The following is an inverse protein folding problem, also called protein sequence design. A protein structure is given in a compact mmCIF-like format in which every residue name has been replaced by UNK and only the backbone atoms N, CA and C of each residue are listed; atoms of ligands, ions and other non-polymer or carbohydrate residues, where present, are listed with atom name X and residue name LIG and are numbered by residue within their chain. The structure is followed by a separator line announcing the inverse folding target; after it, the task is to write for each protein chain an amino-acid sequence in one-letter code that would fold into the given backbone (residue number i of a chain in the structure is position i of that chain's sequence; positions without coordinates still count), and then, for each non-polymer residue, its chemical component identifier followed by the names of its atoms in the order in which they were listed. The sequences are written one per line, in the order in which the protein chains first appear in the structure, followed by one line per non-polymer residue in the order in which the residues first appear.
data_IF_030779564377
#
_entry.id   IF_030779564377
#
_cell.length_a   1.000
_cell.length_b   1.000
_cell.length_c   1.000
_cell.angle_alpha   90.00
_cell.angle_beta   90.00
_cell.angle_gamma   90.00
#
_symmetry.space_group_name_H-M   'P 1'
#
loop_
_entity.id
_entity.type
_entity.pdbx_description
1 polymer ?
#
# COMPACT_ATOMS: atom_id res chain seq x y z
N UNK A 1 10.92 -28.64 -5.19
CA UNK A 1 9.62 -28.61 -6.31
C UNK A 1 9.15 -27.32 -6.39
N UNK A 2 9.68 -26.82 -7.69
CA UNK A 2 9.13 -25.34 -7.78
C UNK A 2 7.65 -24.65 -6.91
N UNK A 3 7.14 -24.47 -6.57
CA UNK A 3 6.14 -23.88 -5.96
C UNK A 3 5.52 -22.31 -6.71
N UNK A 4 5.33 -22.99 -8.51
CA UNK A 4 5.42 -22.43 -9.51
C UNK A 4 3.91 -21.46 -8.96
N UNK A 5 3.44 -20.46 -8.95
CA UNK A 5 2.12 -20.02 -8.57
C UNK A 5 1.70 -19.65 -10.00
N UNK A 6 0.31 -19.84 -10.32
CA UNK A 6 -0.44 -19.49 -11.29
C UNK A 6 -0.51 -17.60 -11.67
N UNK A 7 0.16 -16.79 -11.84
CA UNK A 7 0.08 -15.77 -12.29
C UNK A 7 -1.61 -14.95 -12.87
N UNK A 8 -2.02 -13.87 -12.14
CA UNK A 8 -3.30 -12.93 -12.44
C UNK A 8 -3.07 -13.21 -14.40
N UNK A 9 -4.10 -13.24 -14.95
CA UNK A 9 -4.50 -12.74 -16.32
C UNK A 9 -4.71 -11.18 -16.61
N UNK A 10 -5.09 -10.52 -15.91
CA UNK A 10 -5.64 -9.52 -15.77
C UNK A 10 -4.72 -8.43 -15.54
N UNK A 11 -5.25 -6.87 -15.59
CA UNK A 11 -4.12 -6.08 -14.67
C UNK A 11 -4.62 -5.91 -13.06
N UNK A 12 -3.95 -4.92 -12.20
CA UNK A 12 -4.11 -4.84 -11.01
C UNK A 12 -5.74 -4.32 -10.69
N UNK A 13 -6.08 -3.45 -11.42
CA UNK A 13 -7.32 -2.85 -11.44
C UNK A 13 -8.45 -3.50 -11.73
N UNK A 14 -8.44 -4.72 -12.33
CA UNK A 14 -9.64 -5.43 -12.63
C UNK A 14 -9.28 -6.52 -11.22
N UNK A 15 -8.25 -7.41 -11.11
CA UNK A 15 -8.04 -7.70 -10.16
C UNK A 15 -8.83 -7.70 -8.89
N UNK A 16 -8.29 -5.75 -8.09
CA UNK A 16 -8.76 -5.49 -7.22
C UNK A 16 -10.58 -5.60 -7.58
N UNK A 17 -11.13 -5.54 -8.42
CA UNK A 17 -12.93 -5.84 -9.27
C UNK A 17 -13.28 -7.05 -8.74
N UNK A 18 -12.61 -7.81 -9.06
CA UNK A 18 -12.52 -9.13 -8.89
C UNK A 18 -12.92 -9.78 -7.28
N UNK A 19 -11.55 -9.10 -6.47
CA UNK A 19 -11.63 -9.44 -4.97
C UNK A 19 -12.85 -8.64 -4.71
N UNK A 20 -12.72 -7.20 -4.86
CA UNK A 20 -14.18 -6.47 -4.25
C UNK A 20 -15.70 -7.19 -4.58
N UNK A 21 -15.98 -7.74 -5.76
CA UNK A 21 -16.90 -8.86 -5.97
C UNK A 21 -17.49 -10.09 -5.37
N UNK A 22 -15.99 -10.66 -4.80
CA UNK A 22 -15.61 -11.87 -3.62
C UNK A 22 -16.24 -11.77 -2.54
N UNK A 23 -15.97 -10.01 -2.15
CA UNK A 23 -15.92 -9.42 -0.82
C UNK A 23 -17.57 -8.92 -0.61
N UNK A 24 -18.03 -8.73 -1.53
CA UNK A 24 -19.24 -8.02 -1.56
C UNK A 24 -20.23 -8.97 -1.51
N UNK A 25 -20.15 -10.60 -2.22
CA UNK A 25 -20.87 -11.90 -2.02
C UNK A 25 -20.67 -11.80 -0.58
N UNK A 26 -20.17 -12.31 0.24
CA UNK A 26 -19.57 -12.83 1.20
C UNK A 26 -19.93 -14.36 1.61
N UNK A 27 -20.34 -15.10 0.54
CA UNK A 27 -20.55 -16.46 0.36
C UNK A 27 -20.07 -17.20 -1.24
N UNK A 28 -20.21 -18.31 -1.03
CA UNK A 28 -19.49 -19.21 -2.07
C UNK A 28 -20.86 -18.76 -3.23
N UNK A 29 -19.63 -17.78 -4.17
CA UNK A 29 -20.26 -17.83 -5.62
C UNK A 29 -20.03 -18.70 -6.89
N UNK A 30 -20.52 -18.61 -7.71
CA UNK A 30 -19.99 -19.37 -8.87
C UNK A 30 -19.61 -18.08 -9.96
N UNK A 31 -18.89 -18.35 -11.10
CA UNK A 31 -18.65 -17.84 -11.88
C UNK A 31 -19.54 -16.01 -12.81
N UNK A 32 -20.90 -17.09 -12.74
CA UNK A 32 -21.95 -16.65 -13.67
C UNK A 32 -22.49 -15.45 -12.86
N UNK A 33 -22.78 -16.09 -11.34
CA UNK A 33 -23.55 -14.70 -10.47
C UNK A 33 -22.20 -13.28 -10.00
N UNK A 34 -21.14 -14.16 -10.15
CA UNK A 34 -19.88 -13.09 -10.06
C UNK A 34 -19.56 -11.70 -11.32
N UNK A 35 -19.50 -12.50 -12.20
CA UNK A 35 -19.33 -11.74 -13.63
C UNK A 35 -21.00 -10.62 -13.89
N UNK A 36 -21.99 -11.31 -13.74
CA UNK A 36 -23.24 -10.10 -13.34
C UNK A 36 -23.01 -8.76 -12.10
N UNK A 37 -22.31 -9.50 -11.12
CA UNK A 37 -22.42 -8.69 -10.08
C UNK A 37 -21.21 -7.84 -10.02
N UNK A 38 -19.94 -7.96 -10.57
CA UNK A 38 -19.18 -6.87 -11.21
C UNK A 38 -19.39 -6.20 -12.52
N UNK A 39 -19.91 -6.44 -13.51
CA UNK A 39 -20.01 -6.25 -14.74
C UNK A 39 -18.60 -6.99 -15.33
N UNK A 40 -17.76 -7.75 -14.75
CA UNK A 40 -16.80 -8.12 -15.41
C UNK A 40 -17.27 -9.79 -16.76
N UNK A 41 -16.48 -9.76 -18.01
CA UNK A 41 -16.68 -10.94 -18.52
C UNK A 41 -16.79 -12.37 -17.65
N UNK A 42 -17.15 -13.79 -17.80
CA UNK A 42 -16.54 -14.92 -17.07
C UNK A 42 -14.92 -15.63 -17.64
N UNK A 43 -14.89 -15.18 -18.96
CA UNK A 43 -13.53 -14.97 -19.45
C UNK A 43 -12.49 -14.46 -18.86
N UNK A 44 -12.95 -13.25 -18.35
CA UNK A 44 -11.84 -12.52 -17.54
C UNK A 44 -11.42 -13.20 -16.10
N UNK A 45 -12.79 -13.09 -15.47
CA UNK A 45 -12.23 -13.75 -14.34
C UNK A 45 -11.61 -15.53 -14.30
N UNK A 46 -12.06 -15.82 -14.60
CA UNK A 46 -11.76 -17.42 -14.57
C UNK A 46 -9.76 -17.94 -14.82
N UNK A 47 -9.35 -16.89 -15.45
CA UNK A 47 -7.64 -17.29 -15.54
C UNK A 47 -7.30 -16.64 -14.11
N UNK A 48 -8.38 -15.20 -13.40
CA UNK A 48 -7.37 -14.68 -12.29
C UNK A 48 -7.48 -15.62 -10.76
N UNK A 49 -8.55 -16.71 -11.31
CA UNK A 49 -8.89 -17.77 -10.20
C UNK A 49 -7.61 -18.98 -9.60
N UNK A 50 -6.79 -19.21 -10.32
CA UNK A 50 -6.10 -20.12 -9.46
C UNK A 50 -5.00 -19.05 -9.11
N UNK A 51 -4.71 -17.73 -8.83
CA UNK A 51 -3.54 -16.86 -8.17
C UNK A 51 -4.59 -16.51 -7.07
N UNK A 52 -5.66 -16.12 -7.09
CA UNK A 52 -6.02 -16.00 -6.05
C UNK A 52 -6.75 -16.97 -5.15
N UNK A 53 -6.45 -18.17 -5.50
CA UNK A 53 -6.71 -19.59 -4.96
C UNK A 53 -4.87 -19.74 -4.11
N UNK A 54 -4.39 -19.84 -4.72
CA UNK A 54 -2.96 -19.89 -4.48
C UNK A 54 -2.18 -19.02 -3.30
N UNK A 55 -2.55 -17.73 -3.98
CA UNK A 55 -2.83 -16.61 -2.38
C UNK A 55 -3.49 -16.95 -1.49
N UNK A 56 -3.95 -17.86 -1.19
CA UNK A 56 -5.10 -17.57 0.22
C UNK A 56 -6.55 -16.55 0.32
N UNK A 57 -6.44 -15.56 -1.00
CA UNK A 57 -7.52 -14.46 -0.70
C UNK A 57 -9.08 -15.53 -1.01
N UNK A 58 -8.86 -16.69 -1.83
CA UNK A 58 -10.41 -17.57 -2.04
C UNK A 58 -10.07 -18.47 -1.60
N UNK A 59 -11.03 -19.74 -1.19
CA UNK A 59 -11.33 -20.87 -1.57
C UNK A 59 -10.82 -21.65 -2.79
N UNK A 60 -10.32 -22.63 -2.79
CA UNK A 60 -10.03 -23.44 -3.60
C UNK A 60 -11.68 -24.65 -3.55
N UNK A 61 -11.79 -24.38 -5.29
CA UNK A 61 -13.18 -25.29 -5.21
C UNK A 61 -14.26 -24.68 -6.59
N UNK A 62 -14.91 -25.37 -6.78
CA UNK A 62 -15.70 -24.99 -7.84
C UNK A 62 -16.70 -23.64 -7.83
N UNK A 63 -16.96 -23.69 -6.64
CA UNK A 63 -17.70 -22.38 -5.88
C UNK A 63 -16.31 -21.86 -4.86
N UNK A 64 -16.21 -20.60 -5.63
CA UNK A 64 -15.34 -19.58 -4.49
C UNK A 64 -15.70 -19.15 -3.31
N UNK A 65 -15.38 -19.24 -2.61
CA UNK A 65 -15.89 -18.27 -1.24
C UNK A 65 -14.08 -17.53 -1.24
N UNK A 66 -14.88 -16.13 -0.63
CA UNK A 66 -13.78 -15.26 -0.32
C UNK A 66 -13.09 -15.41 1.44
N UNK A 67 -11.45 -16.12 1.65
CA UNK A 67 -11.40 -16.21 2.83
C UNK A 67 -10.90 -14.85 3.61
N UNK A 68 -11.46 -15.39 5.13
CA UNK A 68 -10.88 -14.30 5.86
C UNK A 68 -9.84 -13.22 5.99
N UNK A 69 -9.12 -13.24 5.47
CA UNK A 69 -7.91 -12.51 4.61
C UNK A 69 -8.14 -11.49 3.15
N UNK A 70 -8.92 -12.73 2.33
CA UNK A 70 -9.40 -12.03 1.67
C UNK A 70 -10.37 -11.22 1.36
N UNK A 71 -11.04 -10.89 2.88
CA UNK A 71 -12.32 -10.07 3.40
C UNK A 71 -11.85 -8.56 3.73
N UNK A 72 -10.84 -9.06 4.89
CA UNK A 72 -9.75 -8.17 4.80
C UNK A 72 -9.53 -7.29 3.95
N UNK A 73 -8.87 -7.73 2.88
CA UNK A 73 -8.39 -6.95 1.92
C UNK A 73 -9.37 -6.15 0.82
N UNK A 74 -10.72 -7.00 0.73
CA UNK A 74 -11.45 -6.39 -0.28
C UNK A 74 -12.15 -5.19 0.48
N UNK A 75 -12.06 -5.39 1.87
CA UNK A 75 -13.06 -4.09 2.26
C UNK A 75 -11.87 -3.07 2.60
N UNK A 76 -10.86 -3.00 2.42
CA UNK A 76 -9.59 -2.07 2.68
C UNK A 76 -9.42 -1.59 1.06
N UNK A 77 -9.76 -2.24 0.18
CA UNK A 77 -10.20 -1.92 -1.57
C UNK A 77 -11.17 -1.03 -1.24
N UNK A 78 -12.46 -1.38 -0.97
CA UNK A 78 -13.56 -0.84 -0.81
C UNK A 78 -13.55 0.50 -0.51
N UNK A 79 -13.00 0.75 1.32
CA UNK A 79 -12.70 2.03 1.39
C UNK A 79 -11.39 3.12 1.58
N UNK A 80 -10.77 2.35 0.13
CA UNK A 80 -9.64 2.75 -0.23
C UNK A 80 -9.17 3.14 0.99
N UNK A 81 -8.34 2.23 2.10
CA UNK A 81 -7.47 3.03 2.60
C UNK A 81 -6.19 2.09 2.56
N UNK A 82 -5.11 2.48 1.68
CA UNK A 82 -4.28 2.46 1.28
C UNK A 82 -3.54 1.72 2.17
N UNK A 83 -3.25 1.89 3.21
CA UNK A 83 -2.44 1.29 4.58
C UNK A 83 -2.53 0.15 4.81
N UNK A 84 -3.90 -0.29 4.96
CA UNK A 84 -4.68 -1.57 5.29
C UNK A 84 -4.42 -2.51 4.07
N UNK A 85 -4.64 -2.28 2.91
CA UNK A 85 -4.31 -2.57 1.76
C UNK A 85 -2.98 -3.14 1.97
N UNK A 86 -2.10 -2.18 1.93
CA UNK A 86 -0.71 -2.67 1.76
C UNK A 86 -0.55 -3.54 3.05
N UNK A 87 -0.93 -3.68 4.16
CA UNK A 87 -0.36 -4.66 5.06
C UNK A 87 -0.87 -6.20 4.84
N UNK A 88 -2.48 -5.81 3.92
CA UNK A 88 -3.32 -7.34 3.43
C UNK A 88 -2.49 -7.64 2.71
N UNK A 89 -1.85 -6.93 1.28
CA UNK A 89 -1.19 -7.82 0.23
C UNK A 89 0.26 -8.09 0.99
N UNK A 90 0.77 -7.57 1.91
CA UNK A 90 1.98 -7.92 2.51
C UNK A 90 1.85 -9.25 3.01
N UNK A 91 1.00 -9.27 3.55
CA UNK A 91 0.63 -10.76 4.37
C UNK A 91 0.69 -11.84 3.39
N UNK A 92 -0.20 -11.90 2.54
CA UNK A 92 -0.21 -12.65 1.07
C UNK A 92 1.18 -12.41 0.29
N UNK A 93 2.03 -11.50 0.38
CA UNK A 93 3.70 -11.66 0.03
C UNK A 93 4.80 -12.82 0.69
N UNK A 94 4.11 -12.57 2.24
CA UNK A 94 4.95 -13.40 3.21
C UNK A 94 4.48 -14.85 3.02
N UNK A 95 3.15 -15.06 2.93
CA UNK A 95 2.71 -15.99 2.47
C UNK A 95 3.11 -16.82 1.79
N UNK A 96 3.28 -16.10 0.40
CA UNK A 96 4.02 -17.04 -0.74
C UNK A 96 5.04 -16.94 -0.85
N UNK A 97 5.81 -18.04 -1.26
CA UNK A 97 7.60 -18.20 -1.15
C UNK A 97 7.63 -17.61 -2.30
N UNK A 98 7.12 -17.94 -3.55
CA UNK A 98 6.81 -17.53 -4.76
C UNK A 98 7.50 -15.33 -4.76
N UNK A 99 6.40 -15.80 -4.36
CA UNK A 99 5.91 -13.46 -4.18
C UNK A 99 7.48 -13.30 -3.46
N UNK A 100 7.41 -13.71 -2.18
CA UNK A 100 8.94 -13.30 -1.68
C UNK A 100 10.11 -13.69 -2.14
N UNK A 101 10.42 -15.04 -3.13
CA UNK A 101 11.48 -15.30 -3.46
C UNK A 101 12.05 -13.62 -4.60
N UNK A 102 11.00 -13.14 -5.40
CA UNK A 102 11.05 -12.22 -6.62
C UNK A 102 11.47 -10.70 -5.22
N UNK A 103 11.14 -10.58 -4.64
CA UNK A 103 11.02 -9.23 -3.48
C UNK A 103 12.87 -9.72 -3.36
N UNK A 104 13.21 -10.88 -2.94
CA UNK A 104 14.57 -11.08 -2.81
C UNK A 104 15.45 -11.08 -3.75
N UNK A 105 15.15 -11.70 -4.82
CA UNK A 105 16.11 -10.83 -6.27
C UNK A 105 15.77 -9.48 -6.61
N UNK A 106 15.12 -9.10 -6.02
CA UNK A 106 15.57 -7.29 -6.64
C UNK A 106 16.40 -6.75 -5.32
N UNK A 107 16.26 -7.49 -4.38
CA UNK A 107 17.41 -7.06 -3.10
C UNK A 107 18.63 -7.05 -3.49
N UNK A 108 18.69 -8.24 -3.84
CA UNK A 108 19.89 -9.18 -4.34
C UNK A 108 20.78 -8.14 -5.23
N UNK A 109 20.21 -7.80 -6.42
CA UNK A 109 20.34 -7.21 -7.59
C UNK A 109 20.73 -5.49 -7.34
N UNK A 110 20.50 -5.21 -6.16
CA UNK A 110 20.69 -3.82 -5.70
C UNK A 110 19.64 -2.91 -6.19
N UNK A 111 18.31 -3.66 -6.87
CA UNK A 111 17.59 -2.42 -7.97
C UNK A 111 17.63 -3.41 -9.27
N UNK A 112 16.01 -3.43 -10.14
CA UNK A 112 15.88 -4.09 -11.24
C UNK A 112 14.44 -2.86 -11.88
N UNK A 113 15.01 -2.64 -13.29
CA UNK A 113 14.01 -2.33 -14.12
C UNK A 113 12.54 -3.33 -13.78
N UNK A 114 11.43 -2.52 -14.18
CA UNK A 114 10.08 -2.88 -14.29
C UNK A 114 10.19 -3.83 -15.32
N UNK A 115 10.58 -4.14 -16.43
CA UNK A 115 10.64 -4.81 -17.34
C UNK A 115 11.22 -6.11 -16.88
N UNK A 116 12.34 -5.95 -16.73
CA UNK A 116 13.10 -7.24 -16.28
C UNK A 116 12.90 -7.95 -14.62
N UNK A 117 12.08 -7.51 -14.04
CA UNK A 117 10.94 -7.42 -12.66
C UNK A 117 10.28 -8.44 -13.19
N UNK A 118 9.17 -7.71 -14.03
CA UNK A 118 8.31 -8.38 -14.61
C UNK A 118 8.74 -9.85 -14.95
N UNK A 119 10.25 -9.65 -16.34
CA UNK A 119 10.39 -11.07 -16.99
C UNK A 119 10.92 -11.79 -16.31
N UNK A 120 11.64 -11.66 -15.05
CA UNK A 120 11.88 -12.52 -13.72
C UNK A 120 10.45 -13.14 -13.38
N UNK A 121 9.67 -12.70 -13.06
CA UNK A 121 8.21 -13.06 -12.86
C UNK A 121 8.07 -14.70 -13.79
N UNK A 122 7.51 -13.96 -14.80
CA UNK A 122 7.35 -14.90 -15.88
C UNK A 122 8.21 -15.67 -15.99
N UNK A 123 9.48 -15.81 -15.84
CA UNK A 123 10.41 -16.85 -15.78
C UNK A 123 10.29 -17.97 -14.30
N UNK A 124 10.20 -17.48 -13.23
CA UNK A 124 10.06 -18.19 -11.95
C UNK A 124 8.61 -18.79 -11.70
N UNK A 125 7.63 -17.92 -12.55
CA UNK A 125 6.19 -18.94 -12.71
C UNK A 125 6.37 -19.92 -13.62
N UNK A 126 7.57 -20.36 -14.32
CA UNK A 126 7.33 -21.09 -15.35
C UNK A 126 6.36 -20.56 -16.85
N UNK A 127 5.95 -20.13 -16.89
CA UNK A 127 4.43 -18.94 -17.64
C UNK A 127 5.10 -18.40 -18.84
N UNK A 128 4.37 -18.96 -20.35
CA UNK A 128 4.88 -18.76 -21.24
C UNK A 128 4.46 -17.51 -21.41
N UNK A 129 5.55 -16.79 -22.49
CA UNK A 129 5.64 -16.01 -22.96
C UNK A 129 4.21 -14.87 -23.30
N UNK A 130 2.59 -14.79 -23.04
CA UNK A 130 1.42 -14.19 -23.93
C UNK A 130 1.30 -13.41 -23.08
N UNK A 131 0.58 -12.15 -23.75
CA UNK A 131 0.19 -10.52 -23.62
C UNK A 131 -0.64 -11.16 -22.15
N UNK A 132 -1.20 -12.07 -22.07
CA UNK A 132 -1.87 -12.13 -20.86
C UNK A 132 -0.98 -12.43 -19.29
N UNK A 133 -0.13 -13.39 -19.58
CA UNK A 133 0.37 -13.45 -18.44
C UNK A 133 1.77 -12.74 -18.40
N UNK A 134 2.39 -11.52 -19.19
CA UNK A 134 2.89 -10.28 -19.10
C UNK A 134 2.43 -9.81 -18.54
N UNK A 135 0.90 -9.10 -18.59
CA UNK A 135 -0.22 -8.22 -17.61
C UNK A 135 -0.50 -8.96 -17.09
N UNK A 136 -0.30 -10.06 -16.18
CA UNK A 136 -0.42 -11.13 -15.30
C UNK A 136 1.09 -10.22 -13.77
N UNK A 137 2.92 -10.43 -14.99
CA UNK A 137 3.73 -10.34 -14.31
C UNK A 137 3.75 -9.00 -13.74
N UNK A 138 3.16 -8.08 -14.48
CA UNK A 138 3.35 -6.41 -14.43
C UNK A 138 2.57 -6.31 -13.22
N UNK A 139 1.64 -6.87 -12.91
CA UNK A 139 0.38 -6.91 -12.36
C UNK A 139 1.47 -7.84 -10.45
N UNK A 140 1.94 -8.72 -10.72
CA UNK A 140 2.53 -9.18 -9.47
C UNK A 140 3.88 -8.21 -9.27
N UNK A 141 4.17 -7.21 -10.05
CA UNK A 141 5.50 -6.01 -9.44
C UNK A 141 4.67 -4.99 -9.12
N UNK A 142 3.26 -4.53 -9.50
CA UNK A 142 2.31 -3.68 -9.19
C UNK A 142 1.70 -3.68 -7.78
N UNK A 143 1.41 -5.11 -7.24
CA UNK A 143 1.50 -5.71 -5.69
C UNK A 143 2.44 -5.52 -4.91
N UNK A 144 3.55 -5.67 -5.80
CA UNK A 144 5.12 -5.41 -4.75
C UNK A 144 4.98 -4.09 -4.05
N UNK A 145 4.68 -3.02 -5.50
CA UNK A 145 4.93 -1.80 -5.03
C UNK A 145 4.39 -1.31 -3.83
N UNK A 146 2.42 -1.74 -4.51
CA UNK A 146 1.32 -2.04 -3.20
C UNK A 146 1.89 -2.02 -1.76
N UNK A 147 2.22 -2.88 -1.57
CA UNK A 147 3.07 -3.61 -0.31
C UNK A 147 4.18 -2.93 0.66
N UNK A 148 4.89 -1.69 -0.63
CA UNK A 148 5.85 -0.97 0.01
C UNK A 148 7.05 -1.89 0.46
N UNK A 149 7.24 -3.12 0.12
CA UNK A 149 8.48 -3.38 0.26
C UNK A 149 9.45 -3.19 -0.95
N UNK A 150 8.58 -2.63 -2.09
CA UNK A 150 9.51 -2.03 -3.10
C UNK A 150 8.94 -0.77 -3.34
N UNK A 151 9.82 0.05 -4.24
CA UNK A 151 9.61 1.23 -3.91
C UNK A 151 9.64 1.52 -5.94
N UNK A 152 9.27 1.59 -6.89
CA UNK A 152 9.13 2.66 -7.83
C UNK A 152 9.98 3.54 -8.20
N UNK A 153 11.24 4.02 -8.51
CA UNK A 153 11.68 4.91 -8.68
C UNK A 153 12.68 5.51 -10.15
N UNK A 154 11.59 6.30 -10.83
CA UNK A 154 11.83 6.05 -12.40
C UNK A 154 12.10 5.26 -13.27
N UNK A 155 11.22 3.71 -12.93
CA UNK A 155 10.95 2.76 -13.48
C UNK A 155 12.26 1.80 -13.40
N UNK A 156 12.63 1.74 -12.05
CA UNK A 156 13.75 1.22 -10.94
C UNK A 156 13.09 0.71 -10.11
N UNK A 157 12.57 -0.74 -9.89
CA UNK A 157 12.17 -1.32 -8.60
C UNK A 157 13.44 -1.52 -7.72
N UNK A 158 13.42 -0.54 -6.43
CA UNK A 158 14.58 -1.01 -5.78
C UNK A 158 13.68 -1.45 -4.38
N UNK A 159 14.15 -2.69 -2.83
CA UNK A 159 13.36 -2.84 -1.79
C UNK A 159 13.61 -1.35 -1.07
N UNK A 160 12.38 -1.05 -0.48
CA UNK A 160 12.13 -0.40 0.76
C UNK A 160 13.56 -0.48 1.58
N UNK A 161 13.88 -0.04 2.49
CA UNK A 161 14.74 -0.10 2.84
C UNK A 161 13.62 0.06 4.71
N UNK A 162 12.90 -1.27 4.92
CA UNK A 162 12.09 -1.53 6.21
C UNK A 162 12.89 -2.65 7.04
N UNK A 163 13.11 -2.59 8.21
CA UNK A 163 13.76 -3.64 8.79
C UNK A 163 12.37 -4.75 9.06
N UNK A 164 12.92 -6.07 8.73
CA UNK A 164 12.22 -7.17 8.66
C UNK A 164 11.44 -7.86 9.78
N UNK A 165 10.60 -6.48 10.53
CA UNK A 165 10.27 -6.85 11.92
C UNK A 165 8.71 -5.72 12.08
N UNK A 166 8.29 -5.49 11.28
CA UNK A 166 6.51 -4.99 11.60
C UNK A 166 5.66 -6.09 11.73
N UNK A 167 6.16 -6.76 12.94
CA UNK A 167 5.11 -6.92 13.79
C UNK A 167 3.68 -6.35 13.65
N UNK A 168 2.99 -7.47 13.64
CA UNK A 168 1.19 -7.04 13.50
C UNK A 168 1.05 -5.50 14.14
N UNK A 169 0.24 -4.39 14.09
CA UNK A 169 -0.45 -3.32 14.56
C UNK A 169 -1.46 -4.40 15.96
N UNK A 170 -1.04 -4.76 16.77
CA UNK A 170 -1.58 -4.44 18.07
C UNK A 170 -3.31 -4.15 17.79
N UNK A 171 -4.51 -4.32 17.65
CA UNK A 171 -5.46 -4.54 18.08
C UNK A 171 -5.44 -3.16 19.47
N UNK A 172 -5.49 -2.40 19.62
CA UNK A 172 -6.08 -1.92 20.52
C UNK A 172 -7.90 -2.20 20.74
N UNK A 173 -7.97 -3.37 21.50
CA UNK A 173 -9.06 -3.82 22.43
C UNK A 173 -9.65 -2.40 23.01
N UNK A 174 -10.72 -1.40 22.39
CA UNK A 174 -11.52 -0.79 23.89
C UNK A 174 -11.94 -1.85 24.50
N UNK A 175 -12.19 -1.45 26.09
CA UNK A 175 -13.31 -2.70 26.34
C UNK A 175 -14.54 -2.14 26.96
N UNK A 176 -15.54 -2.90 26.53
CA UNK A 176 -17.01 -3.01 27.02
C UNK A 176 -17.15 -1.99 27.88
N UNK A 177 -18.30 -1.05 27.97
CA UNK A 177 -19.46 -0.37 28.67
C UNK A 177 -20.71 -0.62 28.05
N UNK A 178 -21.32 -1.61 28.67
CA UNK A 178 -22.62 -1.65 28.50
C UNK A 178 -23.19 -1.14 29.66
N UNK A 179 -24.66 -0.07 29.40
CA UNK A 179 -25.02 0.59 30.61
C UNK A 179 -26.13 1.67 29.80
N UNK A 180 -27.33 1.07 29.66
CA UNK A 180 -28.60 1.29 29.34
C UNK A 180 -29.55 2.26 29.98
N UNK A 181 -29.72 3.24 29.24
CA UNK A 181 -31.53 3.19 29.62
C UNK A 181 -31.88 4.80 29.20
N UNK A 182 -32.84 4.36 28.05
CA UNK A 182 -34.18 4.54 27.46
C UNK A 182 -35.24 6.01 27.54
N UNK A 183 -35.91 5.83 26.57
CA UNK A 183 -36.82 6.63 26.18
C UNK A 183 -36.87 8.21 25.81
N UNK A 184 -37.76 8.35 24.58
CA UNK A 184 -39.09 9.30 24.71
C UNK A 184 -39.49 10.03 23.43
N UNK A 185 -39.97 9.92 22.42
CA UNK A 185 -40.84 10.49 22.05
C UNK A 185 -40.66 12.15 21.36
N UNK A 186 -41.05 12.36 19.82
CA UNK A 186 -40.76 13.30 19.12
C UNK A 186 -42.03 14.60 19.21
N UNK A 187 -41.72 15.31 18.45
CA UNK A 187 -43.11 16.15 17.73
C UNK A 187 -42.01 16.86 16.69
N UNK A 188 -42.95 17.32 15.46
CA UNK A 188 -42.86 18.33 14.55
C UNK A 188 -42.81 19.63 14.28
N UNK A 189 -42.34 20.26 13.62
CA UNK A 189 -43.21 21.24 12.53
C UNK A 189 -42.19 22.60 12.56
N UNK A 190 -41.81 22.98 11.53
CA UNK A 190 -41.85 24.13 10.68
C UNK A 190 -41.45 25.49 11.35
N UNK A 191 -41.00 26.36 10.58
CA UNK A 191 -41.51 27.82 10.44
C UNK A 191 -40.12 28.77 9.58
N UNK A 192 -40.16 29.28 8.38
CA UNK A 192 -39.33 30.12 7.80
C UNK A 192 -38.44 31.01 8.67
N UNK A 193 -37.64 31.78 8.42
CA UNK A 193 -37.52 33.14 8.17
C UNK A 193 -35.94 33.68 7.75
N UNK A 194 -35.88 34.20 6.52
CA UNK A 194 -34.40 34.59 6.06
C UNK A 194 -34.03 35.87 6.99
N UNK A 195 -32.31 35.85 7.23
CA UNK A 195 -32.14 37.52 6.73
C UNK A 195 -30.49 36.97 6.25
N UNK A 196 -29.49 37.91 6.36
CA UNK A 196 -28.11 37.83 5.58
C UNK A 196 -27.73 38.63 6.54
N UNK A 197 -26.33 38.35 6.46
CA UNK A 197 -25.09 39.42 5.46
C UNK A 197 -23.67 39.03 7.32
N UNK A 198 -22.82 38.65 6.07
CA UNK A 198 -21.32 39.28 6.39
C UNK A 198 -20.45 38.97 7.52
N UNK A 199 -19.63 38.28 8.54
CA UNK A 199 -18.25 38.82 8.50
C UNK A 199 -17.07 37.36 8.43
N UNK A 200 -15.68 38.14 8.02
CA UNK A 200 -14.79 37.63 7.17
C UNK A 200 -13.64 36.63 7.87
N UNK A 201 -13.34 35.45 7.29
CA UNK A 201 -12.01 34.62 7.85
C UNK A 201 -11.07 34.62 8.56
N UNK A 202 -9.85 33.44 8.42
CA UNK A 202 -9.89 32.42 8.25
C UNK A 202 -8.71 31.63 9.33
N UNK A 203 -8.74 30.36 8.99
CA UNK A 203 -7.69 29.67 9.95
C UNK A 203 -6.84 28.39 8.89
N UNK A 204 -5.57 28.55 8.24
CA UNK A 204 -4.78 27.49 7.86
C UNK A 204 -4.88 26.29 8.57
N UNK A 205 -4.32 25.15 7.86
CA UNK A 205 -3.62 25.42 6.77
C UNK A 205 -2.60 23.87 6.39
N UNK A 206 -3.10 23.44 4.86
CA UNK A 206 -2.61 22.29 4.34
C UNK A 206 -0.64 22.86 4.62
N UNK A 207 0.48 21.98 4.19
CA UNK A 207 1.64 22.51 4.04
C UNK A 207 2.05 21.78 3.16
N UNK A 208 1.93 22.78 2.07
CA UNK A 208 2.40 22.60 0.89
C UNK A 208 3.67 23.28 0.74
N UNK A 209 4.69 22.46 -0.40
CA UNK A 209 5.82 23.44 -0.62
C UNK A 209 6.02 25.15 -1.15
N UNK A 210 6.39 25.81 -0.28
CA UNK A 210 6.30 27.46 -0.77
C UNK A 210 8.17 27.87 -0.70
N UNK A 211 8.57 27.94 -2.37
CA UNK A 211 9.80 28.69 -2.34
C UNK A 211 9.38 30.18 -2.44
N UNK A 212 9.92 31.20 -1.93
CA UNK A 212 9.53 32.21 -2.07
C UNK A 212 10.95 32.94 -2.28
N UNK A 213 10.71 33.74 -3.45
CA UNK A 213 12.18 34.24 -3.85
C UNK A 213 12.02 36.15 -3.84
N UNK A 214 12.56 36.84 -3.10
CA UNK A 214 12.13 37.63 -2.89
C UNK A 214 13.63 38.61 -2.72
N UNK A 215 14.80 39.50 -3.47
CA UNK A 215 14.92 40.62 -3.49
C UNK A 215 16.38 40.45 -3.55
N UNK A 216 17.30 41.33 -3.91
CA UNK A 216 18.65 41.35 -3.95
C UNK A 216 19.19 40.77 -2.86
N UNK A 217 20.00 39.85 -2.47
CA UNK A 217 20.55 39.48 -1.89
C UNK A 217 20.86 37.39 -2.25
N UNK A 218 22.04 37.15 -1.54
CA UNK A 218 22.15 35.63 -1.93
C UNK A 218 21.19 34.82 -1.49
N UNK A 219 21.04 33.73 -2.41
CA UNK A 219 19.83 32.89 -2.44
C UNK A 219 19.66 32.13 -0.96
N UNK A 220 18.54 32.27 0.02
CA UNK A 220 18.46 31.90 1.26
C UNK A 220 17.96 30.83 0.91
N UNK A 221 18.58 29.59 1.13
CA UNK A 221 17.69 28.01 1.15
C UNK A 221 17.70 27.60 2.28
N UNK A 222 16.44 27.27 2.98
CA UNK A 222 15.88 26.39 4.06
C UNK A 222 16.22 25.35 3.81
N UNK A 223 16.76 24.98 4.68
CA UNK A 223 16.49 22.97 4.87
C UNK A 223 16.40 22.76 6.05
N UNK A 224 15.30 21.58 6.35
CA UNK A 224 14.93 21.44 7.31
C UNK A 224 15.82 20.26 7.33
N UNK A 225 16.23 19.52 8.21
CA UNK A 225 16.88 18.38 8.55
C UNK A 225 16.85 17.57 9.79
N UNK A 226 16.25 16.30 9.51
CA UNK A 226 15.64 15.34 10.71
C UNK A 226 16.45 13.95 11.08
N UNK A 227 17.02 13.72 11.76
CA UNK A 227 18.03 13.05 12.05
C UNK A 227 18.04 11.97 12.66
N UNK A 228 18.00 11.08 12.59
CA UNK A 228 17.33 9.30 13.67
C UNK A 228 18.79 8.74 14.12
N UNK A 229 19.74 9.21 15.44
CA UNK A 229 20.57 8.36 15.47
C UNK A 229 20.37 7.25 16.20
N UNK A 230 21.03 6.12 15.88
CA UNK A 230 21.23 4.87 16.60
C UNK A 230 21.22 5.25 18.23
N UNK A 231 20.82 4.39 19.18
CA UNK A 231 21.64 4.33 20.49
C UNK A 231 22.58 3.94 20.64
N UNK A 232 23.43 4.67 20.94
CA UNK A 232 24.80 4.11 21.47
C UNK A 232 25.16 4.21 22.55
N UNK A 233 25.84 3.43 23.92
CA UNK A 233 26.47 3.53 24.65
C UNK A 233 27.70 4.29 24.74
N UNK A 234 28.37 4.85 23.80
CA UNK A 234 29.45 5.28 23.66
C UNK A 234 29.43 6.78 23.24
N UNK A 235 29.49 7.68 24.53
CA UNK A 235 29.46 9.24 24.35
C UNK A 235 30.48 9.80 23.72
N UNK A 236 31.17 9.44 22.94
CA UNK A 236 32.22 9.90 21.83
C UNK A 236 32.14 10.33 20.56
N UNK A 237 30.66 9.20 20.40
CA UNK A 237 30.41 9.29 19.22
C UNK A 237 29.40 10.66 18.69
N UNK A 238 28.95 10.59 20.04
CA UNK A 238 28.15 11.86 19.89
C UNK A 238 28.59 13.20 20.13
N UNK A 239 29.93 13.21 20.39
CA UNK A 239 30.83 14.34 20.31
C UNK A 239 31.28 14.19 18.93
N UNK A 240 31.97 13.12 18.70
CA UNK A 240 32.45 13.56 17.29
C UNK A 240 31.05 13.64 16.21
N UNK A 241 30.08 13.69 16.19
CA UNK A 241 29.29 13.89 15.52
C UNK A 241 29.03 15.24 15.29
N UNK A 242 28.84 15.74 16.72
CA UNK A 242 28.43 17.10 16.70
C UNK A 242 29.24 18.20 16.22
N UNK A 243 30.67 17.62 16.87
CA UNK A 243 31.86 17.81 15.92
C UNK A 243 32.23 18.48 14.75
N UNK A 244 31.81 17.45 13.76
CA UNK A 244 31.52 17.03 12.82
C UNK A 244 30.35 18.30 11.90
N UNK A 245 29.67 18.00 12.54
CA UNK A 245 28.22 18.78 12.20
C UNK A 245 28.35 20.06 12.22
N UNK A 246 28.90 20.87 13.35
CA UNK A 246 29.75 22.30 13.60
C UNK A 246 30.66 22.76 12.69
N UNK A 247 31.80 21.83 12.69
CA UNK A 247 32.58 22.22 11.51
C UNK A 247 32.13 22.49 10.27
N UNK A 248 31.11 21.51 9.25
CA UNK A 248 31.32 21.34 8.03
C UNK A 248 29.64 22.12 7.74
N UNK A 249 28.67 22.24 9.04
CA UNK A 249 27.41 23.08 8.50
C UNK A 249 27.51 24.45 9.11
N UNK A 250 28.29 25.29 10.10
CA UNK A 250 28.43 25.87 11.17
C UNK A 250 29.17 26.88 11.14
N UNK A 251 30.21 26.69 10.90
CA UNK A 251 31.32 27.46 10.86
C UNK A 251 31.82 27.29 9.07
N UNK A 252 32.05 29.05 8.95
CA UNK A 252 32.69 28.87 7.91
C UNK A 252 33.76 28.64 7.82
N UNK A 253 34.68 27.75 6.95
CA UNK A 253 36.15 27.54 7.21
C UNK A 253 36.61 29.69 6.60
N UNK A 254 37.31 29.48 7.48
CA UNK A 254 38.12 30.65 7.27
C UNK A 254 39.40 30.31 6.62
N UNK A 255 39.56 30.21 5.16
CA UNK A 255 40.15 30.33 4.36
C UNK A 255 41.35 31.35 4.24
N UNK A 256 42.46 31.54 5.02
CA UNK A 256 43.53 32.31 5.19
C UNK A 256 43.96 31.97 3.20
#
# INVERSE_FOLDING_TARGET
MTDAISLPASSLKELEKIIKGYGHSGKEIDLASLSKLIGIGRTSISPNNPFLAETGIVTSGKKKKITDEGLKLARALDHNQSEHMAAAWRKVVRESEFLSNIVSTIRIKGGLSVEDAAGHVLYAAGAKNTKGNRTGARTIVDILVITGLVINDDGMLKVAQTNPDDSEPLVKEVPDHEGDQNSGAGFASNGDTASAVQNAAPVSGIGGLSSQIKGNGVPTIAINIELHLPATDNPEVYDQLFKSLRKNLLSPEDDD
#
